data_IF_979424038576
#
_entry.id   IF_979424038576
#
_cell.length_a   1.000
_cell.length_b   1.000
_cell.length_c   1.000
_cell.angle_alpha   90.00
_cell.angle_beta   90.00
_cell.angle_gamma   90.00
#
_symmetry.space_group_name_H-M   'P 1'
#
loop_
_entity.id
_entity.type
_entity.pdbx_description
1 polymer ?
#
# COMPACT_ATOMS: atom_id res chain seq x y z
N UNK A 1 -20.25 16.99 8.92
CA UNK A 1 -19.77 17.73 8.26
C UNK A 1 -20.61 18.55 6.91
N UNK A 2 -20.12 19.71 6.97
CA UNK A 2 -21.04 20.05 5.62
C UNK A 2 -20.30 19.56 4.56
N UNK A 3 -20.48 19.33 3.25
CA UNK A 3 -19.98 18.18 2.19
C UNK A 3 -19.07 19.32 1.85
N UNK A 4 -19.09 20.75 1.61
CA UNK A 4 -17.43 21.51 1.31
C UNK A 4 -16.42 21.31 1.75
N UNK A 5 -16.48 21.41 2.95
CA UNK A 5 -15.42 21.04 4.41
C UNK A 5 -15.05 19.69 3.86
N UNK A 6 -15.97 18.55 3.72
CA UNK A 6 -14.89 17.27 3.50
C UNK A 6 -14.26 17.22 2.34
N UNK A 7 -14.68 18.02 1.11
CA UNK A 7 -14.09 18.39 -0.23
C UNK A 7 -12.72 18.59 0.02
N UNK A 8 -12.79 20.08 0.64
CA UNK A 8 -11.65 20.54 0.95
C UNK A 8 -10.48 20.10 1.87
N UNK A 9 -10.81 19.37 2.78
CA UNK A 9 -9.93 17.89 3.42
C UNK A 9 -9.39 17.39 2.68
N UNK A 10 -10.74 16.84 1.43
CA UNK A 10 -9.70 15.31 1.12
C UNK A 10 -9.02 15.92 -0.37
N UNK A 11 -9.34 17.10 -0.62
CA UNK A 11 -8.37 17.47 -1.53
C UNK A 11 -6.84 17.91 -1.07
N UNK A 12 -6.87 18.43 0.52
CA UNK A 12 -5.65 18.04 1.01
C UNK A 12 -5.04 17.11 1.44
N UNK A 13 -5.71 16.03 1.90
CA UNK A 13 -5.05 14.84 1.83
C UNK A 13 -4.57 14.12 0.34
N UNK A 14 -4.98 14.28 -0.85
CA UNK A 14 -4.75 13.82 -1.84
C UNK A 14 -3.46 14.75 -2.66
N UNK A 15 -3.44 16.11 -2.36
CA UNK A 15 -2.03 16.40 -2.23
C UNK A 15 -1.17 16.16 -1.82
N UNK A 16 -0.76 15.76 -0.88
CA UNK A 16 -0.06 14.98 0.30
C UNK A 16 0.18 13.88 -0.36
N UNK A 17 -0.84 12.73 -0.71
CA UNK A 17 -0.17 11.63 -1.44
C UNK A 17 0.61 12.33 -2.01
N UNK A 18 0.22 12.90 -3.47
CA UNK A 18 0.84 13.52 -4.43
C UNK A 18 2.51 13.76 -3.96
N UNK A 19 2.78 14.60 -2.71
CA UNK A 19 3.76 14.82 -2.43
C UNK A 19 4.91 13.74 -2.10
N UNK A 20 3.97 12.89 -1.16
CA UNK A 20 4.52 12.03 -0.53
C UNK A 20 5.03 10.76 -1.47
N UNK A 21 4.47 10.75 -2.52
CA UNK A 21 4.60 9.60 -4.07
C UNK A 21 5.42 10.29 -4.88
N UNK A 22 5.96 11.64 -4.88
CA UNK A 22 6.53 11.87 -5.21
C UNK A 22 6.12 12.91 -7.09
N UNK A 23 4.86 12.78 -7.07
CA UNK A 23 4.54 13.33 -8.12
C UNK A 23 4.17 15.03 -8.59
N UNK A 24 4.04 15.13 -9.39
CA UNK A 24 3.96 16.46 -9.50
C UNK A 24 2.35 16.81 -9.04
N UNK A 25 1.83 18.29 -8.95
CA UNK A 25 0.45 18.97 -8.75
C UNK A 25 -0.68 17.97 -9.31
N UNK A 26 -0.34 18.44 -11.03
CA UNK A 26 -1.47 18.46 -12.08
C UNK A 26 -1.24 17.15 -12.63
N UNK A 27 -0.36 16.26 -12.31
CA UNK A 27 -0.17 14.59 -12.32
C UNK A 27 -1.35 13.92 -12.29
N UNK A 28 -1.85 13.34 -13.30
CA UNK A 28 -3.11 12.16 -13.32
C UNK A 28 -3.02 11.14 -12.33
N UNK A 29 -4.09 11.25 -11.03
CA UNK A 29 -4.14 10.15 -10.02
C UNK A 29 -4.94 8.86 -10.90
N UNK A 30 -5.55 8.68 -11.92
CA UNK A 30 -6.42 7.73 -12.11
C UNK A 30 -7.65 7.84 -11.04
N UNK A 31 -8.17 6.63 -11.20
CA UNK A 31 -9.66 6.82 -10.77
C UNK A 31 -9.57 6.97 -8.90
N UNK A 32 -9.46 7.70 -8.12
CA UNK A 32 -10.07 8.02 -6.76
C UNK A 32 -11.57 7.42 -5.80
N UNK A 33 -11.63 6.51 -5.29
CA UNK A 33 -12.79 5.96 -4.73
C UNK A 33 -12.97 6.87 -3.40
N UNK A 34 -13.64 7.07 -3.27
CA UNK A 34 -14.21 8.17 -1.34
C UNK A 34 -14.76 6.93 -1.18
N UNK A 35 -14.92 6.63 -0.12
CA UNK A 35 -15.50 5.53 1.20
C UNK A 35 -16.46 6.85 1.92
N UNK A 36 -17.49 6.77 2.30
CA UNK A 36 -17.81 7.69 3.51
C UNK A 36 -18.82 6.92 3.79
N UNK A 37 -18.84 5.59 4.73
CA UNK A 37 -20.04 5.16 5.42
C UNK A 37 -21.03 5.56 5.86
N UNK A 38 -21.95 5.30 5.70
CA UNK A 38 -23.89 6.11 6.03
C UNK A 38 -23.86 7.43 5.66
N UNK A 39 -23.09 7.82 4.93
CA UNK A 39 -23.02 9.74 4.64
C UNK A 39 -23.14 9.20 2.73
N UNK A 40 -23.73 10.02 2.13
CA UNK A 40 -24.35 9.88 0.39
C UNK A 40 -23.49 11.85 0.20
N UNK A 41 -22.44 11.89 -0.60
CA UNK A 41 -22.44 13.19 -1.39
C UNK A 41 -22.09 12.88 -2.66
N UNK A 42 -22.58 13.74 -3.09
CA UNK A 42 -22.28 14.11 -4.66
C UNK A 42 -22.05 15.39 -5.37
N UNK A 43 -20.86 15.23 -4.92
CA UNK A 43 -19.86 16.75 -4.95
C UNK A 43 -18.56 16.53 -6.20
N UNK A 44 -18.79 14.73 -7.23
CA UNK A 44 -16.98 14.68 -7.58
C UNK A 44 -16.64 15.25 -8.72
N UNK A 45 -17.49 16.79 -9.20
CA UNK A 45 -16.77 17.56 -10.28
C UNK A 45 -15.76 18.33 -9.93
N UNK A 46 -16.14 18.53 -8.53
CA UNK A 46 -15.01 19.88 -7.85
C UNK A 46 -13.74 18.97 -7.53
N UNK A 47 -13.74 18.39 -6.70
CA UNK A 47 -13.10 17.48 -6.44
C UNK A 47 -11.92 17.01 -8.12
N UNK A 48 -12.67 16.25 -8.97
CA UNK A 48 -11.83 15.70 -9.37
C UNK A 48 -11.05 16.38 -10.62
N UNK A 49 -11.40 17.51 -10.95
CA UNK A 49 -10.79 18.95 -11.69
C UNK A 49 -9.86 19.07 -11.19
N UNK A 50 -9.83 19.57 -9.34
CA UNK A 50 -8.74 20.09 -8.90
C UNK A 50 -7.74 19.12 -8.65
N UNK A 51 -8.11 17.82 -8.56
CA UNK A 51 -7.12 16.90 -8.28
C UNK A 51 -6.35 15.89 -9.89
N UNK A 52 -7.18 16.34 -11.01
CA UNK A 52 -6.88 15.84 -12.50
C UNK A 52 -7.15 14.40 -11.81
N UNK A 53 -8.43 13.96 -11.45
CA UNK A 53 -8.75 12.82 -11.31
C UNK A 53 -10.40 12.29 -11.72
N UNK A 54 -10.53 11.06 -11.93
CA UNK A 54 -11.94 10.15 -11.65
C UNK A 54 -12.19 9.98 -10.28
N UNK A 55 -13.39 11.17 -9.68
CA UNK A 55 -13.49 10.65 -8.74
C UNK A 55 -15.03 9.95 -8.15
N UNK A 56 -14.62 9.15 -7.40
CA UNK A 56 -16.61 8.26 -7.36
C UNK A 56 -16.18 7.91 -5.77
N UNK A 57 -17.32 8.85 -5.38
CA UNK A 57 -18.06 8.61 -3.87
C UNK A 57 -19.16 7.53 -3.64
N UNK A 58 -18.66 6.71 -2.57
CA UNK A 58 -19.45 5.03 -2.46
C UNK A 58 -19.99 5.41 -0.76
N UNK A 59 -21.34 5.32 -0.56
CA UNK A 59 -21.38 5.00 1.11
C UNK A 59 -21.49 3.37 1.66
N UNK A 60 -21.26 3.17 0.82
CA UNK A 60 -20.59 1.49 1.25
C UNK A 60 -19.30 1.14 1.57
N UNK A 61 -18.98 0.13 2.56
CA UNK A 61 -17.85 -0.04 2.59
C UNK A 61 -16.86 -0.56 1.52
N UNK A 62 -15.45 -0.55 1.34
CA UNK A 62 -14.99 -0.54 0.51
C UNK A 62 -14.68 -2.51 0.78
N UNK A 63 -15.11 -2.92 -0.19
CA UNK A 63 -14.21 -4.93 -0.53
C UNK A 63 -12.57 -4.73 -1.01
N UNK A 64 -12.15 -4.40 0.26
CA UNK A 64 -10.69 -4.41 -0.12
C UNK A 64 -10.34 -5.87 0.19
N UNK A 65 -9.58 -6.11 -0.62
CA UNK A 65 -8.75 -7.42 -0.42
C UNK A 65 -7.01 -7.54 -0.02
N UNK A 66 -6.04 -7.68 0.96
CA UNK A 66 -5.38 -7.75 1.19
C UNK A 66 -4.46 -8.50 0.73
N UNK A 67 -3.07 -8.18 0.09
CA UNK A 67 -2.26 -9.61 -0.70
C UNK A 67 -0.86 -9.20 -0.21
N UNK A 68 -0.26 -10.17 0.26
CA UNK A 68 1.16 -10.21 0.65
C UNK A 68 1.73 -8.98 -0.53
N UNK A 69 2.60 -7.91 -0.33
CA UNK A 69 3.52 -7.27 -1.43
C UNK A 69 5.11 -7.80 -1.61
N UNK A 70 6.01 -6.77 -1.47
CA UNK A 70 7.48 -7.11 -1.43
C UNK A 70 8.20 -7.25 -0.16
N UNK A 71 9.12 -8.20 -0.10
CA UNK A 71 9.32 -8.43 1.10
C UNK A 71 11.11 -7.17 1.13
N UNK A 72 11.17 -6.65 2.48
CA UNK A 72 11.61 -5.10 2.85
C UNK A 72 13.15 -5.63 3.56
N UNK A 73 14.42 -6.20 3.51
CA UNK A 73 15.22 -6.71 4.19
C UNK A 73 15.85 -5.47 4.95
N UNK A 74 15.56 -6.08 6.08
CA UNK A 74 16.59 -5.48 7.21
C UNK A 74 18.08 -5.48 6.99
N UNK A 75 18.64 -4.65 6.09
CA UNK A 75 20.07 -4.88 5.19
C UNK A 75 21.39 -4.98 6.54
N UNK A 76 21.58 -4.24 7.62
CA UNK A 76 21.81 -3.98 8.27
C UNK A 76 22.11 -5.44 9.51
N UNK A 77 21.00 -6.15 9.47
CA UNK A 77 20.96 -7.63 10.47
C UNK A 77 21.70 -8.84 9.56
N UNK A 78 20.83 -8.61 8.00
CA UNK A 78 21.28 -9.60 7.00
C UNK A 78 22.60 -9.64 6.90
N UNK A 79 23.25 -8.55 6.65
CA UNK A 79 24.64 -8.32 5.81
C UNK A 79 25.72 -8.62 7.15
N UNK A 80 25.52 -8.24 8.74
CA UNK A 80 25.99 -8.53 9.83
C UNK A 80 26.37 -10.08 10.09
N UNK A 81 25.05 -10.58 9.92
CA UNK A 81 24.60 -12.10 10.10
C UNK A 81 25.09 -13.07 9.61
N UNK A 82 24.63 -12.51 7.74
CA UNK A 82 25.27 -13.45 6.84
C UNK A 82 26.66 -13.45 5.87
N UNK A 83 26.70 -12.03 6.20
CA UNK A 83 27.79 -11.73 5.52
C UNK A 83 27.50 -12.46 3.47
N UNK A 84 28.79 -13.67 3.55
CA UNK A 84 28.62 -13.74 1.81
C UNK A 84 27.43 -14.35 1.59
N UNK A 85 26.56 -15.10 2.75
CA UNK A 85 25.56 -15.57 2.29
C UNK A 85 24.13 -15.03 2.14
N UNK A 86 24.35 -13.40 2.54
CA UNK A 86 23.19 -12.64 2.53
C UNK A 86 22.45 -12.39 1.00
N UNK A 87 23.38 -12.14 0.19
CA UNK A 87 22.65 -12.98 -1.54
C UNK A 87 21.47 -13.66 -1.84
N UNK A 88 22.57 -14.82 -1.65
CA UNK A 88 21.68 -16.21 -1.40
C UNK A 88 20.50 -16.32 -0.78
N UNK A 89 20.55 -15.84 0.55
CA UNK A 89 19.72 -15.92 1.63
C UNK A 89 18.24 -14.91 1.15
N UNK A 90 18.36 -13.76 0.22
CA UNK A 90 17.56 -12.86 0.28
C UNK A 90 16.93 -13.57 -0.77
N UNK A 91 17.70 -14.03 -1.77
CA UNK A 91 17.13 -14.46 -2.99
C UNK A 91 16.02 -16.14 -2.62
N UNK A 92 16.42 -16.61 -1.56
CA UNK A 92 15.46 -17.95 -1.17
C UNK A 92 14.40 -17.22 -0.41
N UNK A 93 14.41 -15.81 0.33
CA UNK A 93 13.48 -15.68 1.57
C UNK A 93 12.30 -14.98 -0.19
N UNK A 94 13.28 -14.46 -0.83
CA UNK A 94 11.82 -14.07 -2.20
C UNK A 94 11.01 -14.76 -2.52
N UNK A 95 11.48 -16.32 -3.11
CA UNK A 95 11.02 -17.00 -3.21
C UNK A 95 9.91 -18.06 -2.37
N UNK A 96 10.10 -17.96 -0.91
CA UNK A 96 9.40 -18.42 0.20
C UNK A 96 7.65 -18.19 -0.60
N UNK A 97 6.93 -18.93 0.42
CA UNK A 97 5.56 -18.68 -0.25
C UNK A 97 4.73 -17.56 0.96
N UNK A 98 4.02 -16.97 1.05
CA UNK A 98 3.36 -15.31 1.15
C UNK A 98 3.02 -16.08 3.15
N UNK A 99 2.83 -17.57 3.27
CA UNK A 99 2.75 -17.68 4.37
C UNK A 99 3.86 -17.53 5.43
N UNK A 100 4.84 -17.96 4.99
CA UNK A 100 6.50 -18.46 5.36
C UNK A 100 6.84 -16.91 5.57
N UNK A 101 6.64 -15.92 3.97
CA UNK A 101 7.14 -14.58 4.50
C UNK A 101 6.53 -13.47 5.53
N UNK A 102 5.05 -14.34 6.14
CA UNK A 102 4.47 -13.11 7.01
C UNK A 102 5.06 -14.05 8.09
N UNK A 103 4.88 -15.34 8.83
CA UNK A 103 5.83 -16.12 9.49
C UNK A 103 6.70 -16.65 9.47
N UNK A 104 7.84 -16.18 9.17
CA UNK A 104 9.67 -16.32 8.99
C UNK A 104 9.80 -17.51 9.78
N UNK A 105 10.20 -18.61 9.05
CA UNK A 105 10.31 -19.97 9.52
C UNK A 105 12.03 -20.17 10.19
N UNK A 106 12.05 -21.16 10.71
CA UNK A 106 13.44 -20.47 11.82
C UNK A 106 14.85 -20.68 10.66
N UNK A 107 14.63 -21.50 9.70
CA UNK A 107 15.54 -21.45 9.06
C UNK A 107 15.16 -22.15 7.58
N UNK A 108 15.83 -21.37 6.57
CA UNK A 108 15.56 -20.90 4.91
C UNK A 108 16.60 -22.06 4.50
N UNK A 109 16.34 -22.84 3.49
CA UNK A 109 17.57 -22.85 2.17
C UNK A 109 17.76 -22.28 1.22
N UNK A 110 19.07 -22.20 1.57
CA UNK A 110 19.62 -21.12 0.14
C UNK A 110 21.19 -21.84 -0.77
N UNK A 111 20.75 -21.88 -2.11
CA UNK A 111 22.14 -22.80 -2.48
C UNK A 111 22.42 -23.87 -1.83
N UNK A 112 21.08 -24.75 -1.76
CA UNK A 112 21.47 -26.14 -0.73
C UNK A 112 21.99 -26.33 0.61
N UNK A 113 22.21 -24.85 1.34
CA UNK A 113 22.48 -24.97 2.78
C UNK A 113 21.91 -24.36 3.69
N UNK A 114 21.13 -25.39 4.65
CA UNK A 114 20.56 -24.74 5.76
C UNK A 114 20.39 -23.23 6.38
N UNK A 115 20.16 -22.06 6.49
CA UNK A 115 20.47 -21.56 6.99
C UNK A 115 19.28 -20.31 8.06
N UNK A 116 19.91 -20.17 9.48
CA UNK A 116 18.82 -19.80 10.30
C UNK A 116 18.35 -18.61 9.98
N UNK A 117 17.42 -18.34 10.16
CA UNK A 117 16.71 -16.92 9.63
C UNK A 117 17.25 -15.94 11.06
N UNK A 118 17.49 -14.48 10.85
CA UNK A 118 18.28 -13.69 11.86
C UNK A 118 16.62 -13.55 12.06
N UNK A 119 16.02 -12.64 13.29
CA UNK A 119 15.22 -11.89 13.68
C UNK A 119 15.18 -10.36 13.26
N UNK A 120 14.41 -10.07 13.28
CA UNK A 120 14.14 -9.06 12.00
C UNK A 120 14.92 -9.21 10.82
N UNK A 121 14.88 -9.86 10.31
CA UNK A 121 15.50 -10.18 8.90
C UNK A 121 14.87 -9.27 7.79
N UNK A 122 13.39 -9.14 7.82
CA UNK A 122 12.44 -8.77 7.24
C UNK A 122 11.64 -8.38 7.45
N UNK A 123 10.66 -7.40 6.75
CA UNK A 123 9.55 -7.33 7.07
C UNK A 123 8.96 -7.26 5.68
N UNK A 124 7.36 -7.62 5.68
CA UNK A 124 6.63 -7.85 4.67
C UNK A 124 5.77 -6.55 3.96
N UNK A 125 5.98 -5.94 2.82
CA UNK A 125 4.83 -4.99 2.50
C UNK A 125 3.33 -5.56 2.24
N UNK A 126 2.56 -4.69 2.35
CA UNK A 126 1.09 -5.37 1.98
C UNK A 126 0.60 -4.33 0.60
N UNK A 127 0.06 -5.11 -0.40
CA UNK A 127 -0.60 -4.13 -1.14
C UNK A 127 -2.14 -4.49 -1.16
N UNK A 128 -2.94 -3.96 -1.58
CA UNK A 128 -4.24 -3.93 -1.31
C UNK A 128 -5.29 -3.82 -2.70
N UNK A 129 -6.13 -4.40 -3.20
CA UNK A 129 -6.62 -4.62 -4.28
C UNK A 129 -8.59 -4.55 -4.12
N UNK A 130 -9.14 -3.85 -4.67
CA UNK A 130 -10.79 -3.78 -4.99
C UNK A 130 -11.22 -3.81 -6.09
N UNK A 131 -11.55 -5.19 -5.98
CA UNK A 131 -12.35 -5.89 -7.35
C UNK A 131 -11.33 -6.09 -8.11
N UNK A 132 -10.30 -6.69 -7.63
CA UNK A 132 -9.08 -7.38 -8.40
C UNK A 132 -7.75 -6.09 -8.83
N UNK A 133 -8.54 -4.91 -8.89
CA UNK A 133 -7.64 -3.74 -9.16
C UNK A 133 -6.75 -3.23 -7.59
N UNK A 134 -5.25 -2.97 -8.26
CA UNK A 134 -4.22 -2.40 -6.87
C UNK A 134 -4.45 -1.11 -6.72
N UNK A 135 -4.81 -0.84 -5.59
CA UNK A 135 -4.81 0.40 -5.40
C UNK A 135 -4.29 1.02 -3.99
N UNK A 136 -3.67 1.89 -4.27
CA UNK A 136 -3.06 2.70 -2.68
C UNK A 136 -4.07 3.02 -1.65
N UNK A 137 -4.20 2.75 -0.21
CA UNK A 137 -5.21 2.95 0.66
C UNK A 137 -4.92 4.20 1.25
N UNK A 138 -5.22 5.37 1.81
CA UNK A 138 -5.83 6.27 2.80
C UNK A 138 -7.06 6.40 4.47
N UNK A 139 -6.53 5.87 5.26
CA UNK A 139 -7.39 5.79 5.77
C UNK A 139 -7.32 7.21 6.51
N UNK A 140 -8.45 7.94 6.59
CA UNK A 140 -8.95 9.26 7.13
C UNK A 140 -10.31 9.63 7.86
N UNK A 141 -9.85 9.22 9.46
CA UNK A 141 -10.86 9.35 10.61
C UNK A 141 -11.99 8.09 9.98
N UNK A 142 -12.95 8.63 9.57
CA UNK A 142 -14.13 7.64 9.27
C UNK A 142 -14.00 7.96 7.65
N UNK A 143 -13.26 8.16 7.03
CA UNK A 143 -13.39 8.12 5.38
C UNK A 143 -12.16 7.02 4.93
N UNK A 144 -12.41 6.56 4.03
CA UNK A 144 -11.41 5.06 3.49
C UNK A 144 -11.26 6.32 1.98
N UNK A 145 -9.83 6.64 1.19
CA UNK A 145 -9.76 6.70 -0.02
C UNK A 145 -8.99 5.50 -0.69
N UNK A 146 -9.36 5.15 -1.75
CA UNK A 146 -8.42 3.97 -2.69
C UNK A 146 -8.22 5.15 -3.93
N UNK A 147 -6.72 4.43 -4.06
CA UNK A 147 -6.21 5.58 -5.57
C UNK A 147 -6.08 4.38 -6.17
N UNK A 148 -6.45 4.07 -7.76
CA UNK A 148 -6.10 3.28 -8.48
C UNK A 148 -5.55 4.32 -9.59
N UNK A 149 -4.12 4.02 -9.42
CA UNK A 149 -2.91 4.56 -10.77
C UNK A 149 -3.40 4.32 -11.94
N UNK A 150 -2.82 5.02 -12.70
CA UNK A 150 -3.22 4.66 -13.76
C UNK A 150 -1.16 4.31 -14.71
#
# INVERSE_FOLDING_TARGET
>A
LRDGDLVVKMAGILRKYKHDAGLALNAPLGIVTIYTPNHDIDDAGDLGRTMNAEVVWKAEEPALEKKVGDVVFNKSVVGKTLRAKAGAFMKAVQALSDEDKITPPAVVVADGEEIAVPEDAWKVTYTYTVSGQEVDVIQADDVMITIQRQ
#
